data_IF_072298257491
#
_entry.id   IF_072298257491
#
_cell.length_a   1.000
_cell.length_b   1.000
_cell.length_c   1.000
_cell.angle_alpha   90.00
_cell.angle_beta   90.00
_cell.angle_gamma   90.00
#
_symmetry.space_group_name_H-M   'P 1'
#
loop_
_entity.id
_entity.type
_entity.pdbx_description
1 polymer ?
#
# COMPACT_ATOMS: atom_id res chain seq x y z
N UNK A 1 -7.68 -9.27 1.98
CA UNK A 1 -6.25 -8.51 2.57
C UNK A 1 -5.63 -7.67 1.26
N UNK A 2 -5.93 -6.46 0.74
CA UNK A 2 -5.39 -5.89 0.24
C UNK A 2 -3.72 -6.24 0.37
N UNK A 3 -3.10 -5.58 -0.92
CA UNK A 3 -1.70 -5.66 -0.85
C UNK A 3 -1.09 -5.01 0.03
N UNK A 4 -1.73 -3.44 0.25
CA UNK A 4 -1.01 -2.34 0.70
C UNK A 4 -0.96 -2.88 2.50
N UNK A 5 -2.49 -3.07 2.89
CA UNK A 5 -2.59 -3.70 4.06
C UNK A 5 -1.49 -4.81 4.12
N UNK A 6 -1.32 -5.38 3.84
CA UNK A 6 -0.68 -6.95 4.15
C UNK A 6 1.62 -6.11 4.53
N UNK A 7 1.83 -4.97 3.48
CA UNK A 7 2.95 -4.16 3.75
C UNK A 7 2.52 -2.90 4.95
N UNK A 8 1.68 -2.64 5.19
CA UNK A 8 1.60 -2.30 6.66
C UNK A 8 1.44 -3.13 7.97
N UNK A 9 0.59 -4.28 7.68
CA UNK A 9 0.89 -5.04 9.04
C UNK A 9 2.95 -5.62 9.11
N UNK A 10 3.28 -5.71 8.12
CA UNK A 10 4.82 -6.04 7.41
C UNK A 10 6.01 -4.93 8.69
N UNK A 11 5.41 -3.65 8.49
CA UNK A 11 6.04 -2.58 8.94
C UNK A 11 5.76 -2.75 9.81
N UNK A 12 4.87 -2.84 10.80
CA UNK A 12 4.38 -2.83 12.42
C UNK A 12 5.07 -4.43 12.92
N UNK A 13 5.21 -5.15 12.08
CA UNK A 13 6.12 -6.56 12.83
C UNK A 13 7.11 -5.74 12.77
N UNK A 14 8.00 -4.91 11.67
CA UNK A 14 9.42 -4.68 12.23
C UNK A 14 9.67 -3.60 13.26
N UNK A 15 8.58 -2.57 13.39
CA UNK A 15 8.79 -1.80 14.46
C UNK A 15 8.84 -2.59 15.96
N UNK A 16 8.14 -3.30 15.78
CA UNK A 16 7.88 -4.36 17.44
C UNK A 16 9.24 -4.89 17.40
N UNK A 17 9.98 -5.23 16.31
CA UNK A 17 11.45 -5.50 16.04
C UNK A 17 12.36 -4.28 16.88
N UNK A 18 12.10 -2.76 16.54
CA UNK A 18 12.78 -1.67 16.84
C UNK A 18 12.61 -1.39 18.20
N UNK A 19 11.49 -1.75 18.59
CA UNK A 19 11.08 -1.79 19.77
C UNK A 19 11.73 -2.37 20.85
N UNK A 20 12.23 -3.76 20.44
CA UNK A 20 13.28 -4.40 21.63
C UNK A 20 14.41 -4.88 20.74
N UNK A 21 15.15 -3.63 20.16
CA UNK A 21 16.46 -3.80 19.74
C UNK A 21 17.40 -3.88 20.75
N UNK A 22 18.54 -4.68 20.59
CA UNK A 22 20.02 -4.38 21.43
C UNK A 22 20.24 -3.60 21.55
N UNK A 23 20.48 -2.90 20.46
CA UNK A 23 21.66 -1.77 19.75
C UNK A 23 21.00 -0.23 19.42
N UNK A 24 21.74 0.52 19.34
CA UNK A 24 20.70 1.30 18.75
C UNK A 24 20.97 1.52 17.14
N UNK A 25 22.07 0.46 16.47
CA UNK A 25 22.69 0.48 15.08
C UNK A 25 21.19 -0.57 14.73
N UNK A 26 21.03 -1.75 15.40
CA UNK A 26 19.92 -2.68 15.29
C UNK A 26 18.45 -1.73 15.04
N UNK A 27 18.23 -1.29 15.95
CA UNK A 27 17.13 -0.41 15.75
C UNK A 27 17.19 0.85 14.35
N UNK A 28 18.14 1.13 13.88
CA UNK A 28 18.10 1.84 13.03
C UNK A 28 17.76 1.09 11.86
N UNK A 29 18.54 0.05 11.44
CA UNK A 29 17.91 -0.61 10.39
C UNK A 29 16.76 -1.58 10.50
N UNK A 30 16.17 -1.71 11.75
CA UNK A 30 14.61 -1.76 11.56
C UNK A 30 14.00 -0.80 11.72
N UNK A 31 14.12 0.15 11.78
CA UNK A 31 13.33 1.53 11.21
C UNK A 31 13.27 1.69 9.99
N UNK A 32 14.48 1.57 9.35
CA UNK A 32 15.09 1.83 7.98
C UNK A 32 14.34 0.52 6.88
N UNK A 33 13.88 -0.83 7.75
CA UNK A 33 13.13 -2.06 6.60
C UNK A 33 11.50 -1.46 7.10
N UNK A 34 11.17 -0.94 8.23
CA UNK A 34 9.42 -0.32 8.18
C UNK A 34 8.75 0.49 7.58
N UNK A 35 10.10 1.77 7.34
CA UNK A 35 9.83 2.71 6.50
C UNK A 35 9.64 2.33 5.02
N UNK A 36 10.30 1.23 4.51
CA UNK A 36 10.15 0.58 3.15
C UNK A 36 9.01 0.12 2.98
N UNK A 37 8.82 -0.24 3.79
CA UNK A 37 7.45 -1.52 3.84
C UNK A 37 5.82 -0.45 3.63
N UNK A 38 5.89 0.60 4.25
CA UNK A 38 4.63 1.55 4.46
C UNK A 38 5.30 2.58 3.22
N UNK A 39 6.39 2.94 2.87
CA UNK A 39 6.36 3.59 1.06
C UNK A 39 5.79 2.25 0.02
N UNK A 40 5.91 1.24 -0.05
CA UNK A 40 5.24 0.24 -0.64
C UNK A 40 4.10 -0.17 -0.22
N UNK A 41 3.38 0.38 0.52
CA UNK A 41 2.45 0.02 1.15
C UNK A 41 1.35 1.48 0.30
N UNK A 42 1.52 2.61 0.57
CA UNK A 42 1.74 3.84 -0.24
C UNK A 42 1.34 3.83 -1.46
N UNK A 43 2.22 3.25 -2.08
CA UNK A 43 2.39 3.06 -2.99
C UNK A 43 1.49 2.43 -4.24
N UNK A 44 1.30 1.15 -3.59
CA UNK A 44 0.09 0.39 -3.63
C UNK A 44 -1.01 1.02 -3.80
N UNK A 45 -1.52 1.76 -2.53
CA UNK A 45 -2.59 2.34 -2.10
C UNK A 45 -2.86 3.80 -3.23
N UNK A 46 -1.96 3.84 -3.81
CA UNK A 46 -2.37 5.22 -4.86
C UNK A 46 -2.55 4.16 -6.01
N UNK A 47 -1.63 3.49 -6.54
CA UNK A 47 -2.30 2.26 -7.50
C UNK A 47 -2.92 1.66 -7.46
N UNK A 48 -3.82 1.35 -6.68
CA UNK A 48 -5.58 0.53 -5.96
C UNK A 48 -5.99 1.72 -6.32
N UNK A 49 -5.90 2.86 -5.96
CA UNK A 49 -6.82 4.11 -6.22
C UNK A 49 -7.37 4.16 -7.54
N UNK A 50 -6.00 4.66 -8.28
CA UNK A 50 -5.76 4.78 -9.55
C UNK A 50 -6.61 3.98 -10.45
N UNK A 51 -6.34 2.66 -10.19
CA UNK A 51 -7.20 1.70 -10.86
C UNK A 51 -8.54 1.33 -11.12
N UNK A 52 -9.24 1.66 -10.22
CA UNK A 52 -10.50 1.83 -9.50
C UNK A 52 -11.56 2.65 -10.39
N UNK A 53 -10.20 4.08 -10.32
CA UNK A 53 -11.05 5.27 -10.98
C UNK A 53 -11.04 4.81 -12.60
N UNK A 54 -9.99 4.35 -12.87
CA UNK A 54 -9.75 4.05 -14.30
C UNK A 54 -11.45 2.68 -14.85
N UNK A 55 -11.16 1.91 -13.71
CA UNK A 55 -12.87 0.79 -14.20
C UNK A 55 -13.72 1.25 -14.19
N UNK A 56 -13.73 2.43 -13.10
CA UNK A 56 -15.12 3.16 -13.35
C UNK A 56 -15.71 4.04 -14.37
N UNK A 57 -14.39 4.75 -14.59
CA UNK A 57 -14.76 5.76 -16.11
C UNK A 57 -14.84 4.73 -17.30
N UNK A 58 -14.19 3.72 -17.76
CA UNK A 58 -14.81 2.37 -18.34
C UNK A 58 -16.09 1.93 -18.27
N UNK A 59 -16.40 1.89 -17.26
CA UNK A 59 -18.05 1.36 -17.41
C UNK A 59 -18.99 2.43 -17.54
N UNK A 60 -18.91 3.70 -17.28
CA UNK A 60 -19.84 4.91 -17.43
C UNK A 60 -19.23 5.50 -18.74
N UNK A 61 -18.31 4.88 -19.51
CA UNK A 61 -17.84 4.87 -20.83
C UNK A 61 -19.21 4.31 -21.70
N UNK A 62 -19.05 2.82 -21.36
CA UNK A 62 -19.63 1.66 -22.11
C UNK A 62 -21.43 1.89 -21.58
N UNK A 63 -21.36 2.29 -20.38
CA UNK A 63 -22.81 2.56 -20.62
C UNK A 63 -23.63 3.72 -21.11
N UNK A 64 -22.84 4.67 -21.38
CA UNK A 64 -23.31 5.42 -22.11
C UNK A 64 -22.89 5.34 -23.77
N UNK A 65 -22.63 4.75 -24.23
CA UNK A 65 -22.22 3.99 -25.75
C UNK A 65 -24.01 3.04 -26.33
N UNK A 66 -24.09 2.13 -24.88
CA UNK A 66 -25.20 1.81 -24.95
C UNK A 66 -26.41 2.14 -24.98
N UNK A 67 -26.77 3.41 -24.36
CA UNK A 67 -28.07 4.32 -24.37
C UNK A 67 -28.03 5.15 -25.62
N UNK A 68 -27.15 5.37 -26.44
CA UNK A 68 -27.39 5.83 -27.81
C UNK A 68 -27.67 4.95 -28.90
N UNK A 69 -27.96 3.58 -28.91
CA UNK A 69 -28.41 2.70 -29.93
C UNK A 69 -30.29 2.79 -29.35
#
# INVERSE_FOLDING_TARGET
MRDSERYLAQAETVLRMAARAESGAEREVYLSIAEGWRRLAAEVLRNEGSRDDYQRLEREKRSFDLSQD
#
